data_IF_701806645228
#
_entry.id   IF_701806645228
#
_cell.length_a   1.000
_cell.length_b   1.000
_cell.length_c   1.000
_cell.angle_alpha   90.00
_cell.angle_beta   90.00
_cell.angle_gamma   90.00
#
_symmetry.space_group_name_H-M   'P 1'
#
loop_
_entity.id
_entity.type
_entity.pdbx_description
1 polymer ?
#
# COMPACT_ATOMS: atom_id res chain seq x y z
N UNK A 1 9.96 -12.84 -29.45
CA UNK A 1 8.70 -13.33 -28.67
C UNK A 1 8.11 -13.15 -27.51
N UNK A 2 7.03 -12.74 -27.97
CA UNK A 2 6.03 -12.16 -27.32
C UNK A 2 5.95 -13.18 -26.15
N UNK A 3 6.60 -12.65 -24.74
CA UNK A 3 6.38 -13.35 -23.74
C UNK A 3 4.94 -13.43 -23.24
N UNK A 4 4.27 -14.31 -23.03
CA UNK A 4 3.17 -14.56 -22.38
C UNK A 4 3.22 -14.38 -20.88
N UNK A 5 2.71 -13.75 -20.71
CA UNK A 5 2.57 -12.62 -19.78
C UNK A 5 1.17 -13.86 -18.64
N UNK A 6 2.51 -14.79 -17.59
CA UNK A 6 1.67 -16.09 -17.44
C UNK A 6 1.20 -15.57 -15.77
N UNK A 7 0.50 -16.39 -15.19
CA UNK A 7 -0.02 -16.03 -13.35
C UNK A 7 1.82 -15.44 -12.73
N UNK A 8 2.04 -16.96 -12.77
CA UNK A 8 3.72 -16.90 -12.59
C UNK A 8 4.83 -15.85 -12.64
N UNK A 9 4.72 -15.29 -14.03
CA UNK A 9 5.53 -13.89 -14.42
C UNK A 9 4.57 -12.66 -13.26
N UNK A 10 3.50 -12.43 -13.27
CA UNK A 10 2.85 -11.92 -12.60
C UNK A 10 2.91 -11.54 -11.32
N UNK A 11 3.31 -12.99 -10.86
CA UNK A 11 3.64 -12.81 -9.37
C UNK A 11 5.35 -13.25 -8.85
N UNK A 12 6.02 -13.28 -9.66
CA UNK A 12 6.78 -14.11 -9.33
C UNK A 12 8.37 -13.90 -9.84
N UNK A 13 8.53 -12.60 -10.16
CA UNK A 13 9.83 -12.20 -10.98
C UNK A 13 9.87 -10.54 -11.53
N UNK A 14 9.86 -10.20 -10.44
CA UNK A 14 9.89 -8.33 -9.87
C UNK A 14 10.97 -7.75 -10.29
N UNK A 15 11.62 -7.03 -11.32
CA UNK A 15 12.63 -6.04 -11.19
C UNK A 15 13.38 -5.57 -9.54
N UNK A 16 14.56 -5.49 -8.69
CA UNK A 16 14.54 -4.95 -7.81
C UNK A 16 14.24 -3.63 -7.53
N UNK A 17 14.11 -2.93 -8.70
CA UNK A 17 13.25 -1.68 -8.07
C UNK A 17 12.08 -1.24 -8.19
N UNK A 18 11.34 -2.84 -8.43
CA UNK A 18 9.68 -2.65 -8.46
C UNK A 18 9.32 -3.54 -7.24
N UNK A 19 10.56 -4.10 -6.46
CA UNK A 19 10.56 -4.88 -5.52
C UNK A 19 10.62 -3.71 -3.80
N UNK A 20 11.48 -2.82 -4.21
CA UNK A 20 11.85 -2.06 -3.53
C UNK A 20 10.59 -0.74 -3.36
N UNK A 21 10.17 -0.78 -4.30
CA UNK A 21 8.94 0.66 -4.41
C UNK A 21 7.60 -0.55 -3.81
N UNK A 22 7.68 -1.85 -3.57
CA UNK A 22 6.24 -2.38 -3.14
C UNK A 22 5.35 -2.95 -4.16
N UNK A 23 5.78 -2.73 -5.33
CA UNK A 23 4.89 -3.23 -6.51
C UNK A 23 4.27 -4.64 -6.70
N UNK A 24 5.03 -6.02 -6.43
CA UNK A 24 4.66 -7.10 -6.50
C UNK A 24 4.68 -7.87 -5.26
N UNK A 25 4.39 -7.61 -3.98
CA UNK A 25 3.68 -7.77 -3.43
C UNK A 25 2.15 -8.14 -2.67
N UNK A 26 1.95 -6.68 -3.68
CA UNK A 26 0.70 -6.50 -3.71
C UNK A 26 0.27 -6.75 -5.54
N UNK A 27 -0.66 -7.65 -5.56
CA UNK A 27 -0.63 -8.00 -7.39
C UNK A 27 -2.09 -6.25 -7.49
N UNK A 28 -2.35 -5.89 -6.58
CA UNK A 28 -3.43 -5.22 -6.73
C UNK A 28 -2.91 -3.78 -6.90
N UNK A 29 -1.73 -3.66 -6.74
CA UNK A 29 -0.91 -2.25 -7.24
C UNK A 29 -0.60 -1.56 -8.97
N UNK A 30 -1.22 -3.26 -9.76
CA UNK A 30 -1.27 -2.67 -11.02
C UNK A 30 -2.44 -2.22 -10.99
N UNK A 31 -3.73 -2.84 -10.67
CA UNK A 31 -5.39 -2.19 -10.62
C UNK A 31 -4.92 -0.63 -9.84
N UNK A 32 -4.40 -0.44 -9.16
CA UNK A 32 -4.58 1.20 -8.33
C UNK A 32 -3.46 1.82 -8.96
N UNK A 33 -2.45 1.07 -10.02
CA UNK A 33 -1.45 2.51 -10.45
C UNK A 33 -2.58 3.35 -11.38
N UNK A 34 -2.92 3.43 -11.90
CA UNK A 34 -4.68 4.13 -12.72
C UNK A 34 -4.58 5.68 -12.05
N UNK A 35 -4.71 4.82 -10.52
CA UNK A 35 -5.50 5.80 -9.43
C UNK A 35 -4.47 6.72 -9.36
N UNK A 36 -3.50 6.81 -9.04
CA UNK A 36 -2.08 6.75 -8.50
C UNK A 36 -1.30 7.67 -9.76
N UNK A 37 -1.83 7.00 -11.16
CA UNK A 37 -1.57 8.42 -11.97
C UNK A 37 -2.02 9.35 -11.88
N UNK A 38 -3.97 8.96 -11.61
CA UNK A 38 -4.98 10.28 -11.55
C UNK A 38 -4.44 11.19 -10.88
N UNK A 39 -3.84 10.95 -9.48
CA UNK A 39 -3.48 11.52 -8.31
C UNK A 39 -2.37 12.85 -8.23
N UNK A 40 -1.69 11.57 -9.16
CA UNK A 40 -0.08 13.09 -10.12
C UNK A 40 -0.58 13.59 -10.72
N UNK A 41 -1.10 13.40 -11.75
CA UNK A 41 -1.52 14.50 -12.50
C UNK A 41 -2.37 15.44 -11.90
N UNK A 42 -3.22 15.49 -11.04
CA UNK A 42 -4.31 16.38 -10.27
C UNK A 42 -3.54 17.30 -9.51
N UNK A 43 -2.17 17.25 -8.68
CA UNK A 43 -0.63 17.95 -8.32
C UNK A 43 -0.50 19.24 -9.58
N UNK A 44 -0.86 18.93 -10.79
CA UNK A 44 -0.47 19.52 -11.94
C UNK A 44 -1.39 20.43 -12.24
N UNK A 45 -2.80 20.45 -11.62
CA UNK A 45 -4.15 21.32 -11.86
C UNK A 45 -4.65 22.28 -10.22
N UNK A 46 -4.17 21.35 -9.40
CA UNK A 46 -4.66 21.94 -7.96
C UNK A 46 -3.79 21.41 -7.07
N UNK A 47 -2.93 21.55 -6.12
CA UNK A 47 -2.05 21.34 -5.01
C UNK A 47 -2.84 20.81 -3.79
N UNK A 48 -4.06 21.55 -3.72
CA UNK A 48 -5.14 21.32 -3.46
C UNK A 48 -5.77 19.87 -3.28
N UNK A 49 -6.28 19.85 -4.38
CA UNK A 49 -6.96 18.77 -4.80
C UNK A 49 -5.77 17.32 -5.04
N UNK A 50 -4.51 17.56 -5.42
CA UNK A 50 -3.85 16.48 -5.36
C UNK A 50 -3.46 15.95 -3.79
N UNK A 51 -3.23 16.85 -3.08
CA UNK A 51 -3.10 16.70 -1.20
C UNK A 51 -4.51 15.87 -1.03
N UNK A 52 -5.19 16.60 -0.95
CA UNK A 52 -7.06 15.46 -0.63
C UNK A 52 -6.64 14.56 -1.05
N UNK A 53 -6.53 13.83 -2.77
CA UNK A 53 -6.63 12.47 -3.31
C UNK A 53 -5.35 12.04 -2.57
N UNK A 54 -4.42 12.01 -2.60
CA UNK A 54 -3.59 11.64 -1.66
C UNK A 54 -3.87 11.28 -0.38
N UNK A 55 -4.29 12.25 0.49
CA UNK A 55 -4.76 11.83 1.80
C UNK A 55 -6.04 10.85 1.74
N UNK A 56 -6.83 11.01 0.66
CA UNK A 56 -8.04 9.91 0.66
C UNK A 56 -7.45 8.40 0.49
N UNK A 57 -6.36 8.35 -0.64
CA UNK A 57 -6.27 6.95 -1.32
C UNK A 57 -4.96 6.69 0.15
N UNK A 58 -4.14 7.22 0.77
CA UNK A 58 -3.35 7.24 1.92
C UNK A 58 -4.37 6.33 2.58
N UNK A 59 -5.69 7.43 3.21
CA UNK A 59 -6.57 6.66 4.16
C UNK A 59 -7.22 5.36 3.92
N UNK A 60 -7.70 5.28 2.96
CA UNK A 60 -8.95 3.84 2.40
C UNK A 60 -7.50 2.70 2.26
N UNK A 61 -6.79 3.16 1.90
CA UNK A 61 -6.21 1.84 0.99
C UNK A 61 -5.29 1.31 2.58
N UNK A 62 -4.76 2.36 3.49
CA UNK A 62 -3.66 1.61 4.60
C UNK A 62 -4.95 1.43 5.56
N UNK A 63 -6.29 1.33 5.60
CA UNK A 63 -7.22 1.12 6.85
C UNK A 63 -7.73 -0.01 6.29
N UNK A 64 -7.56 -0.51 4.89
CA UNK A 64 -8.45 -1.71 4.22
C UNK A 64 -7.32 -2.66 4.48
N UNK A 65 -5.74 -2.17 4.42
CA UNK A 65 -4.44 -3.38 4.79
C UNK A 65 -5.03 -3.67 6.66
N UNK A 66 -4.98 -2.85 7.27
CA UNK A 66 -5.16 -2.92 8.76
C UNK A 66 -6.19 -3.67 8.79
N UNK A 67 -7.72 -3.82 7.97
CA UNK A 67 -8.41 -4.64 8.24
C UNK A 67 -7.66 -6.32 7.76
N UNK A 68 -7.06 -6.28 6.77
CA UNK A 68 -6.42 -7.36 6.32
C UNK A 68 -5.47 -8.27 7.63
N UNK A 69 -4.70 -7.17 7.96
CA UNK A 69 -3.69 -7.98 8.97
C UNK A 69 -4.32 -8.27 10.20
N UNK A 70 -5.56 -7.67 10.55
CA UNK A 70 -6.26 -7.67 11.23
C UNK A 70 -6.84 -9.17 11.48
N UNK A 71 -7.29 -9.74 10.13
CA UNK A 71 -7.88 -11.00 9.74
C UNK A 71 -7.15 -11.95 9.70
N UNK A 72 -6.05 -11.60 9.46
CA UNK A 72 -4.32 -12.57 9.47
C UNK A 72 -4.34 -13.03 10.58
N UNK A 73 -4.01 -12.20 11.68
CA UNK A 73 -3.89 -12.54 13.08
C UNK A 73 -4.61 -13.61 13.43
N UNK A 74 -6.10 -13.83 13.48
CA UNK A 74 -7.17 -14.09 14.00
C UNK A 74 -7.44 -15.63 12.98
N UNK A 75 -7.25 -15.57 12.16
CA UNK A 75 -7.21 -16.49 11.11
C UNK A 75 -6.13 -17.58 10.62
N UNK A 76 -6.72 -18.67 10.16
CA UNK A 76 -5.30 -19.55 9.70
C UNK A 76 -3.64 -18.83 9.26
N UNK A 77 -3.16 -19.13 10.20
CA UNK A 77 -1.42 -18.13 10.04
C UNK A 77 -0.55 -18.77 9.28
N UNK A 78 -0.85 -18.99 8.03
CA UNK A 78 -0.17 -20.06 7.02
C UNK A 78 0.47 -19.16 6.08
N UNK A 79 0.67 -17.77 6.01
CA UNK A 79 1.13 -17.07 5.04
C UNK A 79 2.13 -16.16 5.84
N UNK A 80 2.99 -16.25 5.58
CA UNK A 80 4.39 -15.20 6.14
C UNK A 80 4.95 -14.02 4.49
N UNK A 81 4.11 -12.48 5.24
CA UNK A 81 5.14 -11.75 4.48
C UNK A 81 6.50 -11.04 4.66
N UNK A 82 6.83 -10.43 3.99
CA UNK A 82 8.00 -10.11 3.69
C UNK A 82 8.58 -9.46 5.45
N UNK A 83 9.48 -10.04 6.16
CA UNK A 83 9.58 -9.90 7.17
C UNK A 83 10.58 -9.32 7.50
N UNK A 84 11.33 -8.67 6.17
CA UNK A 84 12.47 -7.59 6.56
C UNK A 84 13.85 -7.75 7.15
N UNK A 85 14.08 -8.76 7.22
CA UNK A 85 15.12 -9.21 7.49
C UNK A 85 14.77 -9.59 8.82
N UNK A 86 13.45 -9.56 9.50
CA UNK A 86 13.17 -10.00 10.75
C UNK A 86 13.18 -11.63 11.19
N UNK A 87 13.54 -12.42 10.69
CA UNK A 87 13.68 -14.07 10.34
C UNK A 87 13.49 -14.78 11.75
N UNK A 88 13.79 -14.34 13.37
CA UNK A 88 13.54 -14.84 14.16
C UNK A 88 12.32 -14.75 14.60
N UNK A 89 11.51 -14.07 14.49
CA UNK A 89 10.11 -13.29 14.29
C UNK A 89 9.22 -14.28 14.20
N UNK A 90 7.94 -14.21 14.93
CA UNK A 90 6.94 -15.58 14.50
C UNK A 90 5.99 -14.55 14.05
N UNK A 91 5.38 -15.18 12.95
CA UNK A 91 4.07 -14.90 12.30
C UNK A 91 3.17 -13.75 12.58
N UNK A 92 2.78 -13.87 14.00
CA UNK A 92 2.08 -13.11 14.79
C UNK A 92 2.58 -11.53 15.17
N UNK A 93 3.98 -11.65 15.27
CA UNK A 93 5.10 -10.67 15.66
C UNK A 93 5.10 -9.37 14.12
N UNK A 94 5.20 -10.51 13.44
CA UNK A 94 5.25 -10.20 11.55
C UNK A 94 3.85 -9.05 11.48
N UNK A 95 2.25 -9.83 11.18
CA UNK A 95 1.57 -8.99 11.24
C UNK A 95 1.05 -7.79 12.21
N UNK A 96 2.07 -8.36 13.40
CA UNK A 96 1.40 -6.99 14.03
C UNK A 96 2.32 -5.85 13.45
N UNK A 97 3.19 -5.64 13.19
CA UNK A 97 4.28 -4.40 12.47
C UNK A 97 3.32 -4.06 11.73
N UNK A 98 2.87 -5.45 10.73
CA UNK A 98 1.94 -4.46 9.05
C UNK A 98 0.75 -4.39 9.41
N UNK A 99 0.04 -4.11 10.81
CA UNK A 99 -0.63 -3.46 10.92
C UNK A 99 -0.83 -2.24 12.06
N UNK A 100 0.70 -2.30 12.66
CA UNK A 100 0.93 -1.18 13.47
C UNK A 100 1.10 -0.28 12.21
N UNK A 101 2.12 -0.39 11.48
CA UNK A 101 2.35 0.61 9.42
C UNK A 101 1.19 0.97 8.75
N UNK A 102 0.22 0.17 8.82
CA UNK A 102 -0.88 0.37 8.32
C UNK A 102 -1.87 1.48 9.05
N UNK A 103 -1.80 1.28 10.32
CA UNK A 103 -2.61 2.53 10.89
C UNK A 103 -2.18 3.63 10.89
N UNK A 104 -0.66 3.57 11.16
CA UNK A 104 0.04 4.58 11.24
C UNK A 104 0.12 5.77 10.13
N UNK A 105 0.30 5.08 8.83
CA UNK A 105 -0.10 5.52 7.26
C UNK A 105 -1.71 6.25 7.47
N UNK A 106 -2.44 5.32 7.51
CA UNK A 106 -4.10 5.29 7.58
C UNK A 106 -4.03 7.15 8.28
N UNK A 107 -3.49 7.20 9.79
CA UNK A 107 -3.63 8.21 10.11
C UNK A 107 -2.77 9.56 9.37
N UNK A 108 -1.61 9.49 8.81
CA UNK A 108 -1.10 10.33 8.20
C UNK A 108 -2.01 10.59 6.90
N UNK A 109 -2.70 9.72 6.33
CA UNK A 109 -3.50 10.00 5.15
C UNK A 109 -4.52 10.97 5.54
N UNK A 110 -5.33 10.49 6.63
CA UNK A 110 -6.73 11.70 8.07
C UNK A 110 -5.46 13.11 7.68
N UNK A 111 -4.59 13.06 8.52
CA UNK A 111 -3.71 14.91 8.55
C UNK A 111 -3.90 15.20 7.28
N UNK A 112 -3.15 14.23 5.82
CA UNK A 112 -2.95 15.25 4.96
C UNK A 112 -4.64 15.49 4.27
N UNK A 113 -5.51 14.80 4.72
CA UNK A 113 -6.96 15.51 4.67
C UNK A 113 -7.63 16.66 5.05
N UNK A 114 -7.10 16.82 6.54
CA UNK A 114 -7.35 17.70 7.18
C UNK A 114 -6.75 19.09 7.07
N UNK A 115 -5.45 18.99 6.80
CA UNK A 115 -4.12 19.98 6.04
C UNK A 115 -4.85 20.33 4.63
N UNK A 116 -5.46 19.49 3.59
CA UNK A 116 -5.80 19.86 2.42
C UNK A 116 -7.20 20.56 2.55
N UNK A 117 -7.75 20.23 3.58
CA UNK A 117 -9.58 20.98 3.41
C UNK A 117 -9.22 22.52 4.32
N UNK A 118 -8.24 22.40 5.02
CA UNK A 118 -8.40 23.86 6.30
C UNK A 118 -7.01 24.62 5.80
N UNK A 119 -6.15 24.27 4.94
CA UNK A 119 -4.63 25.42 5.52
C UNK A 119 -4.25 25.43 4.21
N UNK A 120 -4.44 24.61 2.96
CA UNK A 120 -4.16 24.49 1.48
C UNK A 120 -5.26 25.25 0.96
N UNK A 121 -5.68 26.09 -0.13
CA UNK A 121 -5.71 27.19 -0.92
C UNK A 121 -5.97 27.14 -2.19
#
# INVERSE_FOLDING_TARGET
>A
MRKKITNGWFFSTPNHLLKFLTIFIKGDQVLLFPLVVLITISYAFSLRMGVLLTGAYMFVRFLGEMFYWIMQQFGDRKYRPNDFGFTNLDNHAIYILYQTFAIFVSLCGIMLLIYGLLYLR
#
